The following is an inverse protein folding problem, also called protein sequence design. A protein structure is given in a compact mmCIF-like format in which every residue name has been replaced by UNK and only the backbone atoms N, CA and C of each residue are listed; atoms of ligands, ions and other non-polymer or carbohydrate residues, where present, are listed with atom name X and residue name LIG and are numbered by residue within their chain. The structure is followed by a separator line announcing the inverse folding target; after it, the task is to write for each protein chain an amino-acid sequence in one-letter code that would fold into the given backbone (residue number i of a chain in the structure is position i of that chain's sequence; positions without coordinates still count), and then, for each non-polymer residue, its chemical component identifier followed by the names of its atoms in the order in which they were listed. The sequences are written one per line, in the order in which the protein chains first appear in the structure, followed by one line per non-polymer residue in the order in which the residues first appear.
data_IF_184343852422
#
_entry.id   IF_184343852422
#
_cell.length_a   1.000
_cell.length_b   1.000
_cell.length_c   1.000
_cell.angle_alpha   90.00
_cell.angle_beta   90.00
_cell.angle_gamma   90.00
#
_symmetry.space_group_name_H-M   'P 1'
#
loop_
_entity.id
_entity.type
_entity.pdbx_description
1 polymer ?
#
# COMPACT_ATOMS: atom_id res chain seq x y z
N UNK A 1 17.83 2.45 27.35
CA UNK A 1 16.19 2.42 27.53
C UNK A 1 15.95 3.39 26.41
N UNK A 2 15.30 2.77 25.22
CA UNK A 2 14.84 3.89 24.22
C UNK A 2 13.09 4.27 24.59
N UNK A 3 12.89 5.58 25.50
CA UNK A 3 12.08 5.83 25.36
C UNK A 3 10.91 6.15 24.07
N UNK A 4 10.04 5.44 24.18
CA UNK A 4 9.11 5.00 22.71
C UNK A 4 8.31 6.16 23.33
N UNK A 5 8.16 7.53 22.22
CA UNK A 5 7.65 8.41 22.42
C UNK A 5 5.79 8.20 22.14
N UNK A 6 5.05 8.61 22.82
CA UNK A 6 3.68 8.56 22.57
C UNK A 6 3.63 9.21 21.27
N UNK A 7 2.19 8.69 20.54
CA UNK A 7 1.83 9.22 19.43
C UNK A 7 0.74 9.84 19.75
N UNK A 8 1.61 11.35 19.56
CA UNK A 8 1.11 12.78 19.86
C UNK A 8 0.17 12.93 18.08
N UNK A 9 -1.23 12.81 18.62
CA UNK A 9 -1.87 12.74 17.38
C UNK A 9 -1.89 14.49 16.85
N UNK A 10 -1.72 15.45 18.29
CA UNK A 10 -1.17 16.67 17.47
C UNK A 10 0.10 17.12 17.08
N UNK A 11 1.21 16.35 16.79
CA UNK A 11 2.47 16.11 16.30
C UNK A 11 2.24 15.72 14.99
N UNK A 12 1.55 14.59 15.00
CA UNK A 12 0.75 14.18 13.45
C UNK A 12 0.26 15.32 12.77
N UNK A 13 -0.81 15.66 13.12
CA UNK A 13 -2.04 17.14 12.23
C UNK A 13 -0.76 18.02 12.15
N UNK A 14 0.52 18.46 12.98
CA UNK A 14 1.10 19.37 13.09
C UNK A 14 2.17 19.28 11.50
N UNK A 15 2.55 18.15 11.50
CA UNK A 15 3.45 18.15 10.22
C UNK A 15 2.92 17.89 8.88
N UNK A 16 1.27 17.37 9.18
CA UNK A 16 0.72 17.44 7.93
C UNK A 16 0.02 19.04 7.32
N UNK A 17 -0.31 19.62 8.56
CA UNK A 17 -0.27 21.15 8.72
C UNK A 17 1.06 21.84 7.60
N UNK A 18 2.21 21.89 8.54
CA UNK A 18 3.41 22.11 7.76
C UNK A 18 3.34 21.41 6.35
N UNK A 19 3.01 20.20 6.03
CA UNK A 19 3.25 19.68 4.77
C UNK A 19 2.73 20.27 3.69
N UNK A 20 1.46 20.95 3.96
CA UNK A 20 0.68 21.42 3.20
C UNK A 20 0.21 22.90 2.90
N UNK A 21 1.57 23.32 3.59
CA UNK A 21 1.95 24.72 3.43
C UNK A 21 2.65 25.09 2.26
N UNK A 22 2.56 26.44 1.02
CA UNK A 22 2.79 26.83 0.13
C UNK A 22 3.92 27.25 0.53
N UNK A 23 5.28 27.33 -0.59
CA UNK A 23 6.42 27.42 -0.86
C UNK A 23 6.11 29.04 -1.26
N UNK A 24 6.88 29.79 -1.40
CA UNK A 24 6.92 31.12 -2.05
C UNK A 24 6.90 30.89 -3.29
N UNK A 25 7.19 29.78 -4.24
CA UNK A 25 5.98 29.62 -5.98
C UNK A 25 5.02 28.72 -5.71
N UNK A 26 4.02 28.81 -4.13
CA UNK A 26 2.95 28.53 -4.69
C UNK A 26 2.82 26.83 -4.49
N UNK A 27 3.55 26.36 -4.05
CA UNK A 27 3.75 24.48 -3.87
C UNK A 27 4.01 24.17 -2.74
N UNK A 28 3.15 22.98 -2.59
CA UNK A 28 3.19 22.57 -0.84
C UNK A 28 4.60 21.27 -1.42
N UNK A 29 5.49 20.91 0.05
CA UNK A 29 6.79 20.36 -0.12
C UNK A 29 6.81 18.88 -1.14
N UNK A 30 7.59 19.87 -2.51
CA UNK A 30 7.32 18.94 -3.88
C UNK A 30 8.17 17.79 -3.95
N UNK A 31 9.54 17.49 -3.05
CA UNK A 31 9.95 16.34 -2.55
C UNK A 31 9.42 15.46 -1.71
N UNK A 32 8.46 15.62 -0.74
CA UNK A 32 7.80 14.63 0.19
C UNK A 32 6.74 14.53 -0.29
N UNK A 33 6.50 13.39 -0.68
CA UNK A 33 5.37 11.92 -0.91
C UNK A 33 5.02 11.35 0.60
N UNK A 34 3.69 11.29 0.76
CA UNK A 34 3.39 10.93 1.75
C UNK A 34 1.87 10.01 1.11
N UNK A 35 1.99 8.74 2.13
CA UNK A 35 0.66 7.74 1.80
C UNK A 35 -0.20 8.63 2.36
N UNK A 36 -1.24 7.56 1.64
CA UNK A 36 -3.14 7.51 2.38
C UNK A 36 -2.74 7.62 3.83
N UNK A 37 -3.29 8.74 4.35
CA UNK A 37 -3.35 8.33 5.73
C UNK A 37 -4.44 8.80 6.35
N UNK A 38 -4.82 8.00 7.39
CA UNK A 38 -6.36 8.20 8.31
C UNK A 38 -5.83 8.28 9.94
N UNK A 39 -6.76 9.16 10.16
CA UNK A 39 -6.51 9.06 11.88
C UNK A 39 -7.45 8.44 12.20
N UNK A 40 -7.11 7.30 13.41
CA UNK A 40 -8.66 7.16 13.94
C UNK A 40 -8.38 7.60 15.90
N UNK A 41 -9.54 8.10 16.35
CA UNK A 41 -9.75 8.74 17.35
C UNK A 41 -11.17 7.80 17.80
N UNK A 42 -10.91 7.73 19.27
CA UNK A 42 -12.60 6.73 20.07
C UNK A 42 -13.26 5.81 18.75
N UNK A 43 -12.64 5.09 18.34
CA UNK A 43 -12.96 3.99 16.99
C UNK A 43 -13.48 4.17 16.06
N UNK A 44 -13.59 5.92 15.76
CA UNK A 44 -14.15 6.23 14.26
C UNK A 44 -12.95 7.23 13.93
N UNK A 45 -12.67 7.16 12.42
CA UNK A 45 -12.20 7.70 11.86
C UNK A 45 -12.02 9.23 11.83
N UNK A 46 -11.35 10.08 11.88
CA UNK A 46 -11.48 11.73 12.35
C UNK A 46 -11.03 12.51 10.94
N UNK A 47 -9.87 12.36 10.53
CA UNK A 47 -9.10 12.79 9.93
C UNK A 47 -8.48 11.76 8.32
N UNK A 48 -8.34 12.43 7.55
CA UNK A 48 -8.13 11.54 6.22
C UNK A 48 -7.25 12.43 5.17
N UNK A 49 -5.75 12.39 5.77
CA UNK A 49 -5.00 13.17 4.47
C UNK A 49 -4.14 12.01 3.33
N UNK A 50 -4.37 13.19 2.32
CA UNK A 50 -4.53 12.93 0.88
C UNK A 50 -3.69 13.52 0.66
N UNK A 51 -2.78 12.77 -0.55
CA UNK A 51 -2.00 13.59 -1.31
C UNK A 51 -2.70 13.39 -3.08
N UNK A 52 -2.64 14.71 -3.32
CA UNK A 52 -3.23 14.79 -4.73
C UNK A 52 -2.42 14.01 -6.02
N UNK A 53 -2.37 13.58 -7.03
CA UNK A 53 -1.87 13.52 -8.40
C UNK A 53 -0.77 14.90 -8.30
N UNK A 54 -1.12 16.20 -8.09
CA UNK A 54 -1.01 17.15 -8.52
C UNK A 54 0.34 17.62 -7.21
N UNK A 55 0.94 16.46 -6.45
CA UNK A 55 1.34 16.91 -5.26
C UNK A 55 0.96 17.76 -4.40
N UNK A 56 -0.33 17.95 -4.02
CA UNK A 56 -1.49 18.98 -3.41
C UNK A 56 -2.03 18.21 -2.36
N UNK A 57 -1.26 18.43 -0.73
CA UNK A 57 -1.98 17.94 0.30
C UNK A 57 -3.30 18.57 0.45
N UNK A 58 -4.10 17.62 0.80
CA UNK A 58 -5.67 17.48 0.71
C UNK A 58 -6.21 16.90 2.36
N UNK A 59 -6.68 17.40 2.95
CA UNK A 59 -7.70 17.05 4.29
C UNK A 59 -9.35 16.94 4.21
N UNK A 60 -9.67 15.17 4.47
CA UNK A 60 -10.96 14.95 4.40
C UNK A 60 -11.09 15.32 5.61
N UNK A 61 -12.46 15.31 6.28
CA UNK A 61 -13.34 15.03 7.37
C UNK A 61 -14.42 15.26 7.10
N UNK A 62 -15.25 14.39 8.75
CA UNK A 62 -16.77 14.58 8.66
C UNK A 62 -16.93 13.05 7.90
N UNK A 63 -18.38 13.94 6.92
CA UNK A 63 -19.02 13.06 6.39
C UNK A 63 -18.55 12.49 4.84
N UNK A 64 -16.64 12.93 4.81
CA UNK A 64 -16.07 12.40 3.82
C UNK A 64 -16.00 11.07 4.25
N UNK A 65 -15.32 11.14 5.16
CA UNK A 65 -15.02 9.62 5.82
C UNK A 65 -15.43 8.54 5.42
N UNK A 66 -15.67 7.85 4.58
CA UNK A 66 -16.72 6.85 4.33
C UNK A 66 -15.40 5.32 4.00
N UNK A 67 -16.13 4.22 4.80
CA UNK A 67 -15.60 3.22 4.85
C UNK A 67 -15.15 2.55 3.88
N UNK A 68 -16.07 2.50 3.05
CA UNK A 68 -15.80 2.19 0.99
C UNK A 68 -14.97 3.04 0.72
N UNK A 69 -14.78 3.74 0.53
CA UNK A 69 -14.26 4.89 0.06
C UNK A 69 -12.04 4.86 0.39
N UNK A 70 -12.43 4.33 1.93
CA UNK A 70 -10.98 3.79 2.02
C UNK A 70 -10.44 2.69 1.87
N UNK A 71 -11.55 1.64 1.97
CA UNK A 71 -11.25 0.53 0.92
C UNK A 71 -10.80 0.38 -0.40
N UNK A 72 -11.31 1.23 -1.25
CA UNK A 72 -11.34 0.96 -2.65
C UNK A 72 -9.69 2.08 -2.71
N UNK A 73 -9.62 3.60 -1.86
CA UNK A 73 -8.05 3.38 -2.55
C UNK A 73 -7.05 3.43 -1.91
N UNK A 74 -6.97 2.27 -0.52
CA UNK A 74 -5.95 1.55 -0.20
C UNK A 74 -5.97 -0.09 -0.93
N UNK A 75 -7.12 -0.29 -2.01
CA UNK A 75 -6.76 -1.31 -2.56
C UNK A 75 -6.37 -0.81 -4.10
N UNK A 76 -6.76 -0.02 -4.68
CA UNK A 76 -6.56 0.21 -5.99
C UNK A 76 -5.20 -0.20 -6.17
N UNK A 77 -3.96 0.25 -5.71
CA UNK A 77 -2.61 -0.50 -6.45
C UNK A 77 -2.73 -2.15 -6.78
N UNK A 78 -3.52 -3.06 -5.97
CA UNK A 78 -3.78 -4.15 -5.97
C UNK A 78 -4.45 -4.53 -7.47
N UNK A 79 -5.62 -3.64 -7.39
CA UNK A 79 -6.75 -3.91 -8.97
C UNK A 79 -5.88 -3.17 -9.90
N UNK A 80 -5.58 -2.91 -10.17
CA UNK A 80 -4.84 -2.16 -11.79
C UNK A 80 -3.29 -2.95 -11.83
N UNK A 81 -3.02 -3.31 -11.17
CA UNK A 81 -1.83 -5.08 -11.07
C UNK A 81 -2.37 -5.35 -11.44
N UNK A 82 -3.52 -6.01 -11.16
CA UNK A 82 -4.20 -7.24 -12.08
C UNK A 82 -4.64 -7.01 -13.33
N UNK A 83 -5.30 -6.13 -13.19
CA UNK A 83 -6.05 -5.48 -14.86
C UNK A 83 -4.87 -5.83 -15.70
N UNK A 84 -3.52 -5.02 -15.24
CA UNK A 84 -2.68 -4.42 -16.36
C UNK A 84 -1.57 -5.96 -17.10
N UNK A 85 -1.91 -7.34 -15.81
CA UNK A 85 -1.52 -8.22 -16.52
C UNK A 85 -2.53 -9.44 -17.56
N UNK A 86 -3.30 -8.91 -18.14
CA UNK A 86 -4.32 -9.50 -19.43
C UNK A 86 -3.77 -8.67 -20.89
N UNK A 87 -2.79 -7.60 -21.11
CA UNK A 87 -2.41 -7.37 -22.42
C UNK A 87 -1.29 -7.22 -22.79
N UNK A 88 -0.41 -8.53 -23.24
CA UNK A 88 0.38 -8.51 -23.48
C UNK A 88 0.42 -10.13 -24.52
N UNK A 89 -0.68 -10.18 -25.56
CA UNK A 89 -0.75 -10.97 -26.87
C UNK A 89 -1.16 -10.32 -28.09
N UNK A 90 -0.16 -8.90 -28.68
CA UNK A 90 -0.30 -8.42 -29.49
C UNK A 90 0.50 -9.27 -30.35
N UNK A 91 -0.24 -10.11 -31.33
CA UNK A 91 0.42 -10.77 -32.83
C UNK A 91 1.14 -9.80 -33.55
N UNK A 92 2.09 -10.48 -33.94
CA UNK A 92 2.54 -9.56 -35.18
C UNK A 92 2.10 -10.06 -36.41
N UNK A 93 1.28 -9.17 -36.95
CA UNK A 93 0.99 -9.93 -38.54
C UNK A 93 1.27 -8.30 -39.41
N UNK A 94 2.13 -8.32 -40.31
CA UNK A 94 2.66 -7.52 -41.46
C UNK A 94 1.31 -7.44 -41.96
N UNK A 95 1.22 -6.48 -42.61
CA UNK A 95 0.44 -6.18 -43.75
C UNK A 95 1.53 -5.74 -45.27
N UNK A 96 0.97 -6.78 -46.27
CA UNK A 96 1.29 -6.72 -47.50
C UNK A 96 0.84 -7.75 -48.42
N UNK A 97 0.50 -7.47 -49.69
CA UNK A 97 0.38 -8.29 -51.09
C UNK A 97 -1.78 -8.63 -51.32
N UNK A 98 -2.20 -8.10 -51.92
CA UNK A 98 -3.40 -8.80 -52.78
C UNK A 98 -2.91 -10.02 -53.78
N UNK A 99 -4.15 -10.89 -54.02
CA UNK A 99 -4.62 -10.76 -55.37
C UNK A 99 -5.87 -12.37 -55.12
N UNK A 100 -6.69 -11.79 -56.13
CA UNK A 100 -7.43 -12.67 -57.10
C UNK A 100 -8.37 -13.65 -56.31
N UNK A 101 -9.73 -13.52 -56.55
CA UNK A 101 -10.51 -14.56 -57.73
C UNK A 101 -11.16 -14.97 -56.91
N UNK A 102 -12.63 -15.58 -57.32
CA UNK A 102 -14.10 -15.62 -57.45
C UNK A 102 -14.95 -16.63 -56.37
N UNK A 103 -15.73 -16.45 -55.83
CA UNK A 103 -17.17 -16.78 -55.89
C UNK A 103 -17.59 -18.22 -56.54
N UNK A 104 -19.04 -19.08 -56.25
CA UNK A 104 -19.28 -19.26 -54.64
C UNK A 104 -19.72 -20.88 -55.30
N UNK A 105 -20.44 -21.67 -54.12
CA UNK A 105 -21.40 -21.43 -53.19
C UNK A 105 -21.99 -22.35 -51.88
N UNK A 106 -22.51 -21.86 -51.20
CA UNK A 106 -23.85 -23.07 -50.25
C UNK A 106 -23.90 -24.26 -49.51
N UNK A 107 -24.67 -24.04 -48.50
CA UNK A 107 -25.15 -24.96 -47.74
C UNK A 107 -24.17 -25.40 -46.35
N UNK A 108 -25.52 -25.52 -45.13
CA UNK A 108 -26.35 -25.60 -44.91
C UNK A 108 -26.39 -25.78 -43.00
N UNK A 109 -27.59 -24.93 -42.48
CA UNK A 109 -27.99 -24.96 -40.88
C UNK A 109 -28.17 -26.53 -41.04
N UNK A 110 -27.36 -26.62 -39.54
CA UNK A 110 -28.20 -27.84 -38.71
C UNK A 110 -28.54 -27.65 -37.38
N UNK A 111 -29.31 -27.38 -36.90
CA UNK A 111 -29.76 -27.43 -35.02
C UNK A 111 -30.19 -28.28 -34.34
N UNK A 112 -29.39 -29.27 -34.34
CA UNK A 112 -29.73 -29.71 -32.83
C UNK A 112 -28.75 -30.40 -32.09
N UNK A 113 -28.24 -29.98 -31.18
CA UNK A 113 -28.15 -30.82 -30.35
C UNK A 113 -28.14 -29.86 -28.73
N UNK A 114 -29.10 -29.96 -27.85
CA UNK A 114 -29.83 -29.53 -26.74
C UNK A 114 -29.36 -30.06 -25.30
N UNK A 115 -28.89 -30.10 -24.62
CA UNK A 115 -28.58 -30.10 -22.81
C UNK A 115 -27.18 -30.40 -22.70
N UNK A 116 -27.15 -29.93 -21.07
CA UNK A 116 -26.33 -29.41 -20.27
C UNK A 116 -25.16 -29.89 -19.97
N UNK A 117 -24.59 -28.15 -19.37
CA UNK A 117 -23.30 -28.36 -18.73
C UNK A 117 -22.89 -26.74 -18.33
N UNK A 118 -23.34 -26.18 -17.18
CA UNK A 118 -23.28 -24.74 -16.48
C UNK A 118 -21.76 -25.74 -16.16
N UNK A 119 -20.54 -25.65 -16.22
CA UNK A 119 -19.24 -26.09 -16.13
C UNK A 119 -18.84 -24.38 -16.25
N UNK A 120 -18.94 -24.15 -14.33
CA UNK A 120 -18.61 -23.07 -14.15
C UNK A 120 -16.80 -22.85 -14.15
N UNK A 121 -16.21 -21.77 -15.47
CA UNK A 121 -14.67 -21.57 -15.70
C UNK A 121 -14.23 -20.81 -14.85
N UNK A 122 -14.30 -21.05 -13.41
CA UNK A 122 -13.73 -20.66 -12.44
C UNK A 122 -12.35 -21.20 -11.78
N UNK A 123 -11.78 -21.96 -12.60
CA UNK A 123 -10.42 -23.19 -12.15
C UNK A 123 -9.38 -22.62 -12.74
N UNK A 124 -8.83 -21.67 -13.24
CA UNK A 124 -7.49 -21.25 -13.42
C UNK A 124 -7.13 -19.90 -13.91
N UNK A 125 -7.19 -19.18 -12.54
CA UNK A 125 -6.25 -17.70 -12.88
C UNK A 125 -5.20 -18.25 -11.69
N UNK A 126 -4.07 -18.85 -12.79
CA UNK A 126 -3.12 -18.56 -12.58
C UNK A 126 -2.44 -17.41 -11.49
N UNK A 127 -1.94 -17.55 -10.45
CA UNK A 127 -1.83 -16.63 -9.23
C UNK A 127 -0.41 -15.92 -9.46
N UNK A 128 -0.71 -14.74 -10.28
CA UNK A 128 0.85 -14.30 -10.60
C UNK A 128 1.67 -13.55 -9.55
N UNK A 129 1.84 -14.51 -8.43
CA UNK A 129 2.72 -14.21 -7.24
C UNK A 129 3.61 -13.68 -7.13
N UNK A 130 3.84 -12.76 -7.68
CA UNK A 130 4.42 -11.77 -7.64
C UNK A 130 4.51 -10.31 -6.87
N UNK A 131 3.09 -9.98 -6.80
CA UNK A 131 2.32 -9.41 -5.56
C UNK A 131 2.26 -9.75 -4.14
N UNK A 132 2.82 -8.84 -3.04
CA UNK A 132 2.49 -9.26 -1.89
C UNK A 132 1.62 -8.66 -0.70
N UNK A 133 0.67 -8.61 -1.71
CA UNK A 133 -0.91 -8.62 -0.72
C UNK A 133 -1.19 -7.72 0.01
N UNK A 134 -0.14 -6.64 0.95
CA UNK A 134 -0.26 -6.22 2.12
C UNK A 134 -0.77 -4.57 1.36
N UNK A 135 -2.08 -4.35 1.84
CA UNK A 135 -2.64 -2.45 1.27
C UNK A 135 -2.33 -1.80 2.15
N UNK A 136 -2.32 -2.04 3.55
CA UNK A 136 -2.23 -0.72 4.69
C UNK A 136 -1.52 -1.52 6.28
N UNK A 137 -0.71 -0.74 6.55
CA UNK A 137 -0.60 -0.56 8.44
C UNK A 137 -1.17 0.16 8.89
N UNK A 138 -1.46 -0.11 10.22
CA UNK A 138 -2.20 0.25 11.31
C UNK A 138 -1.43 0.26 12.32
N UNK A 139 -1.03 1.84 12.58
CA UNK A 139 0.19 2.21 14.20
C UNK A 139 -0.99 2.69 15.02
N UNK A 140 -0.80 1.73 16.31
CA UNK A 140 -1.71 1.83 16.97
C UNK A 140 -1.06 2.14 18.97
N UNK A 141 -1.15 3.06 19.51
CA UNK A 141 -0.82 2.48 21.15
C UNK A 141 -2.01 2.09 21.66
N UNK A 142 -1.15 1.53 22.60
CA UNK A 142 -2.18 0.82 24.09
C UNK A 142 -1.28 0.77 24.85
N UNK A 143 -1.35 1.18 26.47
CA UNK A 143 -0.98 0.97 27.62
C UNK A 143 -1.25 0.07 28.45
N UNK A 144 -0.03 -0.78 28.79
CA UNK A 144 0.20 -2.20 29.68
C UNK A 144 -0.19 -1.58 30.87
N UNK A 145 -1.26 -2.08 31.16
CA UNK A 145 -2.46 -2.57 32.45
C UNK A 145 -1.74 -2.44 33.53
N UNK A 146 -0.15 -3.66 33.31
CA UNK A 146 0.67 -3.92 34.42
C UNK A 146 1.29 -2.62 35.39
N UNK A 147 2.24 -2.54 33.83
CA UNK A 147 3.19 -1.89 33.75
C UNK A 147 3.31 -0.03 33.33
N UNK A 148 2.36 0.52 33.29
CA UNK A 148 2.06 1.82 32.28
C UNK A 148 2.60 2.38 31.33
N UNK A 149 3.06 0.97 30.86
CA UNK A 149 3.81 1.45 29.23
C UNK A 149 3.45 1.77 28.39
N UNK A 150 3.62 2.81 27.48
CA UNK A 150 2.91 2.82 26.00
C UNK A 150 3.97 2.34 25.68
N UNK A 151 3.07 0.95 24.69
CA UNK A 151 3.21 0.00 23.74
C UNK A 151 3.08 0.23 22.41
N UNK A 152 3.95 0.70 21.32
CA UNK A 152 3.50 0.82 20.17
C UNK A 152 3.21 -0.71 19.07
N UNK A 153 2.27 -0.67 18.60
CA UNK A 153 1.43 -2.20 17.81
C UNK A 153 1.56 -1.40 16.10
N UNK A 154 1.95 -2.33 15.74
CA UNK A 154 1.68 -2.49 14.22
C UNK A 154 1.21 -3.39 13.21
N UNK A 155 0.59 -2.93 13.17
CA UNK A 155 -0.71 -4.15 12.30
C UNK A 155 0.24 -3.94 10.50
N UNK A 156 -0.03 -5.20 9.72
CA UNK A 156 0.13 -5.04 7.77
C UNK A 156 -1.15 -5.55 7.96
N UNK A 157 -1.99 -4.94 7.02
CA UNK A 157 -3.38 -5.61 6.47
C UNK A 157 -2.88 -5.61 4.94
N UNK A 158 -3.50 -6.95 4.36
CA UNK A 158 -3.82 -7.28 3.35
C UNK A 158 -5.45 -6.92 3.25
N UNK A 159 -6.02 -7.15 1.73
CA UNK A 159 -7.10 -6.77 1.61
C UNK A 159 -8.13 -7.41 2.51
N UNK A 160 -8.47 -8.77 2.52
CA UNK A 160 -9.19 -9.31 4.10
C UNK A 160 -9.32 -8.75 5.29
N UNK A 161 -8.13 -8.35 5.83
CA UNK A 161 -7.70 -8.32 6.75
C UNK A 161 -8.32 -6.47 7.34
N UNK A 162 -7.95 -5.91 5.86
CA UNK A 162 -8.33 -4.74 5.79
C UNK A 162 -9.88 -4.72 5.73
N UNK A 163 -10.51 -5.83 5.27
CA UNK A 163 -11.96 -5.50 5.31
C UNK A 163 -12.42 -6.04 6.55
N UNK A 164 -12.29 -6.97 7.49
CA UNK A 164 -12.43 -7.67 8.65
C UNK A 164 -12.27 -5.66 9.37
N UNK A 165 -11.35 -4.83 9.04
CA UNK A 165 -10.55 -3.91 9.79
C UNK A 165 -11.84 -2.76 10.13
N UNK A 166 -11.85 -2.17 8.81
CA UNK A 166 -13.42 -1.17 8.38
C UNK A 166 -14.48 -1.53 8.43
N UNK A 167 -14.84 -3.18 8.37
CA UNK A 167 -16.44 -3.17 8.29
C UNK A 167 -16.82 -4.27 9.88
N UNK A 168 -15.76 -5.15 10.50
CA UNK A 168 -16.00 -5.43 11.31
C UNK A 168 -15.93 -5.81 12.78
N UNK A 169 -14.83 -5.12 13.24
CA UNK A 169 -13.97 -4.67 14.02
C UNK A 169 -14.66 -3.79 15.03
N UNK A 170 -14.89 -4.12 16.25
CA UNK A 170 -15.93 -3.57 17.46
C UNK A 170 -15.43 -2.63 17.78
N UNK A 171 -13.84 -2.84 17.99
CA UNK A 171 -13.60 -1.60 18.98
C UNK A 171 -11.66 -1.36 18.12
N UNK A 172 -11.54 -0.42 17.69
CA UNK A 172 -9.82 0.03 17.01
C UNK A 172 -9.94 1.38 18.15
N UNK A 173 -8.51 0.83 18.80
CA UNK A 173 -7.53 1.74 19.49
C UNK A 173 -7.61 3.13 18.54
N UNK A 174 -6.74 4.05 19.62
CA UNK A 174 -6.11 5.28 18.96
C UNK A 174 -5.17 4.96 17.84
N UNK A 175 -5.51 5.79 16.84
CA UNK A 175 -3.89 5.22 15.43
C UNK A 175 -4.06 5.59 14.17
N UNK A 176 -3.40 5.24 13.57
CA UNK A 176 -3.23 5.39 12.09
C UNK A 176 -3.35 4.65 11.07
N UNK A 177 -4.01 4.96 10.35
CA UNK A 177 -4.10 3.74 9.41
C UNK A 177 -3.30 4.49 8.23
N UNK A 178 -2.33 3.84 7.82
CA UNK A 178 -1.68 4.01 6.57
C UNK A 178 -1.61 3.13 5.27
N UNK A 179 -1.70 3.88 4.10
CA UNK A 179 -1.46 3.12 2.93
C UNK A 179 -0.20 2.13 2.69
N UNK A 180 -0.26 1.20 2.59
CA UNK A 180 1.04 0.20 2.53
C UNK A 180 1.62 0.88 0.87
N UNK A 181 3.37 1.35 0.88
CA UNK A 181 4.07 1.72 -0.58
C UNK A 181 4.68 0.72 -0.49
N UNK A 182 4.59 -0.06 -1.40
CA UNK A 182 5.27 -1.00 -2.57
C UNK A 182 6.90 -0.62 -2.36
N UNK A 183 7.92 -1.54 -1.57
CA UNK A 183 9.26 -1.22 -1.57
C UNK A 183 9.46 -1.44 -2.89
N UNK A 184 10.32 -1.01 -3.41
CA UNK A 184 11.30 -0.73 -5.26
C UNK A 184 12.10 -2.28 -4.86
N UNK A 185 12.66 -2.87 -3.67
CA UNK A 185 13.04 -4.05 -4.05
C UNK A 185 12.54 -4.97 -3.25
N UNK A 186 13.03 -6.23 -3.27
CA UNK A 186 12.60 -7.20 -2.89
C UNK A 186 12.20 -7.90 -1.43
N UNK A 187 12.48 -6.70 -0.88
CA UNK A 187 12.60 -6.54 0.95
C UNK A 187 12.02 -5.31 1.66
N UNK A 188 10.59 -5.43 2.51
CA UNK A 188 10.51 -3.63 2.90
C UNK A 188 11.75 -3.63 4.14
N UNK A 189 11.79 -2.21 3.82
CA UNK A 189 12.60 -1.27 4.25
C UNK A 189 12.07 -0.10 5.02
N UNK A 190 12.45 0.53 6.18
CA UNK A 190 12.23 1.72 6.24
C UNK A 190 13.73 2.25 6.77
N UNK A 191 13.83 4.01 6.09
CA UNK A 191 14.92 5.03 6.55
C UNK A 191 14.03 5.82 7.90
N UNK A 192 14.97 5.62 9.35
CA UNK A 192 14.97 6.13 10.26
C UNK A 192 16.06 7.30 9.88
N UNK A 193 15.31 8.95 9.89
CA UNK A 193 15.97 9.73 10.18
C UNK A 193 16.09 10.36 11.72
N UNK A 194 16.81 11.31 12.64
CA UNK A 194 16.91 11.34 13.80
C UNK A 194 17.64 12.74 12.97
N UNK A 195 17.22 13.56 13.42
CA UNK A 195 17.72 15.37 12.92
C UNK A 195 17.53 16.17 14.87
N UNK A 196 18.66 16.84 14.79
CA UNK A 196 18.89 17.78 15.47
C UNK A 196 19.67 19.27 14.78
N UNK A 197 19.72 20.18 15.32
CA UNK A 197 20.53 21.32 14.75
C UNK A 197 21.81 21.43 14.42
N UNK A 198 22.22 20.66 15.04
CA UNK A 198 24.00 20.00 14.90
C UNK A 198 24.30 18.59 14.67
N UNK A 199 23.11 17.68 14.30
CA UNK A 199 23.43 16.07 13.46
C UNK A 199 22.06 16.03 13.07
N UNK A 200 22.63 15.18 12.01
CA UNK A 200 21.65 14.19 11.54
C UNK A 200 22.06 12.97 11.52
N UNK A 201 21.39 12.38 11.82
CA UNK A 201 21.84 10.38 12.35
C UNK A 201 20.71 9.58 11.39
N UNK A 202 21.51 9.10 9.72
CA UNK A 202 20.35 8.20 9.43
C UNK A 202 20.57 6.76 9.19
N UNK A 203 19.40 6.19 9.52
CA UNK A 203 19.84 4.19 9.83
C UNK A 203 18.56 4.20 8.63
N UNK A 204 18.76 2.48 8.45
CA UNK A 204 18.03 1.69 7.83
C UNK A 204 17.56 0.20 8.22
N UNK A 205 16.69 0.24 8.06
CA UNK A 205 16.82 -1.22 8.19
C UNK A 205 16.07 -1.80 7.63
N UNK A 206 15.89 -2.92 6.95
CA UNK A 206 15.71 -3.99 5.90
C UNK A 206 15.64 -5.45 6.61
N UNK A 207 13.82 -6.02 6.47
CA UNK A 207 13.37 -7.14 6.55
C UNK A 207 14.06 -8.05 5.89
N UNK A 208 13.96 -9.65 6.88
CA UNK A 208 15.04 -10.47 6.10
C UNK A 208 14.35 -11.49 5.27
N UNK A 209 12.74 -11.59 5.24
CA UNK A 209 12.23 -12.09 4.32
C UNK A 209 11.34 -11.34 3.37
N UNK A 210 11.54 -12.02 2.05
CA UNK A 210 11.19 -11.11 1.00
C UNK A 210 9.79 -10.90 1.26
N UNK A 211 9.34 -10.14 0.54
CA UNK A 211 7.94 -9.48 0.29
C UNK A 211 6.80 -10.18 0.15
N UNK A 212 7.08 -10.68 -0.83
CA UNK A 212 6.54 -11.33 -1.83
C UNK A 212 6.32 -13.06 -1.29
N UNK A 213 7.10 -13.36 -0.28
CA UNK A 213 6.92 -15.03 0.22
C UNK A 213 5.58 -15.22 1.16
N UNK A 214 4.58 -14.89 0.65
CA UNK A 214 3.65 -15.30 1.39
C UNK A 214 3.08 -16.90 1.44
N UNK A 215 4.15 -17.68 1.13
CA UNK A 215 3.66 -18.96 1.59
C UNK A 215 4.33 -19.11 2.72
N UNK A 216 5.43 -18.89 2.96
CA UNK A 216 5.93 -19.27 4.38
C UNK A 216 6.13 -18.06 5.49
N UNK A 217 5.43 -16.84 5.45
CA UNK A 217 5.79 -15.93 6.04
C UNK A 217 4.48 -14.84 6.19
N UNK A 218 4.00 -15.13 7.63
CA UNK A 218 2.51 -13.66 7.32
C UNK A 218 2.87 -12.05 7.04
N UNK A 219 2.22 -11.75 6.76
CA UNK A 219 2.24 -9.90 6.32
C UNK A 219 3.32 -9.27 6.87
N UNK A 220 3.40 -9.46 8.35
CA UNK A 220 3.90 -8.65 9.71
C UNK A 220 5.15 -9.10 9.51
N UNK A 221 5.12 -10.76 9.38
CA UNK A 221 6.87 -11.09 9.28
C UNK A 221 7.48 -10.76 8.11
N UNK A 222 7.21 -10.44 7.12
CA UNK A 222 7.19 -10.03 5.69
C UNK A 222 7.81 -8.33 5.99
N UNK A 223 7.24 -7.73 6.70
CA UNK A 223 7.09 -5.99 6.33
C UNK A 223 7.72 -5.66 7.66
N UNK A 224 7.68 -5.96 8.71
CA UNK A 224 8.18 -4.95 10.11
C UNK A 224 9.55 -4.90 10.18
N UNK A 225 9.89 -3.63 10.71
CA UNK A 225 11.15 -3.39 10.67
C UNK A 225 11.39 -2.87 11.89
N UNK A 226 11.75 -1.47 12.65
CA UNK A 226 11.95 -1.09 13.72
C UNK A 226 10.34 -0.83 14.82
N UNK A 227 9.69 -1.86 14.20
CA UNK A 227 8.55 -1.55 15.18
C UNK A 227 8.20 -3.06 16.22
N UNK A 228 9.13 -4.07 15.27
CA UNK A 228 8.96 -5.57 15.90
C UNK A 228 9.73 -5.98 16.30
N UNK A 229 10.59 -6.83 16.89
CA UNK A 229 11.61 -7.98 17.56
C UNK A 229 12.29 -7.93 16.18
N UNK A 230 13.85 -7.78 16.82
CA UNK A 230 14.84 -7.60 16.20
C UNK A 230 15.39 -8.51 15.07
N UNK A 231 14.67 -9.54 15.29
CA UNK A 231 15.38 -10.55 14.71
C UNK A 231 14.88 -11.01 12.93
N UNK A 232 13.21 -9.92 13.06
CA UNK A 232 13.33 -9.62 11.70
C UNK A 232 13.51 -8.57 10.53
N UNK A 233 14.86 -8.21 11.08
CA UNK A 233 15.28 -7.05 10.48
C UNK A 233 16.76 -7.05 10.61
N UNK A 234 17.38 -6.52 9.58
CA UNK A 234 18.50 -6.24 9.95
C UNK A 234 18.76 -4.88 9.35
N UNK A 235 19.90 -3.92 10.27
CA UNK A 235 20.37 -2.95 10.40
C UNK A 235 21.39 -3.00 8.97
N UNK A 236 21.41 -1.92 8.00
CA UNK A 236 21.72 -1.85 6.86
C UNK A 236 22.33 -0.27 6.88
N UNK A 237 23.64 -0.25 6.57
CA UNK A 237 24.94 1.24 6.11
C UNK A 237 23.88 2.68 5.67
N UNK A 238 23.67 3.08 5.61
CA UNK A 238 23.11 4.66 4.66
C UNK A 238 24.65 4.90 4.36
N UNK A 239 24.90 4.64 2.83
CA UNK A 239 25.75 5.22 2.34
C UNK A 239 25.35 6.67 2.05
N UNK A 240 26.22 7.86 2.06
CA UNK A 240 25.56 9.13 1.39
C UNK A 240 26.23 9.13 0.41
N UNK A 241 25.13 9.27 -0.80
CA UNK A 241 25.33 9.05 -2.18
C UNK A 241 25.38 10.42 -2.20
N UNK A 242 26.76 11.07 -2.51
CA UNK A 242 27.02 12.33 -2.71
C UNK A 242 27.11 12.58 -4.13
N UNK A 243 25.69 12.66 -4.49
CA UNK A 243 25.83 13.49 -6.09
C UNK A 243 26.93 15.16 -6.52
N UNK A 244 27.84 14.71 -6.80
CA UNK A 244 28.64 15.69 -7.14
C UNK A 244 27.54 16.36 -8.63
N UNK A 245 26.90 17.71 -8.32
CA UNK A 245 26.44 18.55 -9.60
C UNK A 245 27.90 18.73 -9.64
N UNK A 246 28.14 18.66 -10.79
CA UNK A 246 28.88 19.27 -11.73
C UNK A 246 28.55 20.53 -12.46
#
# INVERSE_FOLDING_TARGET
MSHRHPLETEVLTALYHYLSKKNKHLESCPCVIVPQTIVYEHNFPTVWYQQTANKEFKKKSGKELETKAIMNEFTRNIVMSRIGATTTTTGEQDPSASAATTQPPAQTADPNNPSAGLASNDQNVMMNDNHHGIVAQFISQTEDEKTGEIINNVEFLDVETLDDFLFKRKKRDKGILQQFITPKGPYNFVIQAIWSPHVTKIERRVNIHRITDRKNYTPYERAVTYEGPSHYSNEVFCAPHLEKRN
#
